data_IF_111315743512
#
_entry.id   IF_111315743512
#
_cell.length_a   1.000
_cell.length_b   1.000
_cell.length_c   1.000
_cell.angle_alpha   90.00
_cell.angle_beta   90.00
_cell.angle_gamma   90.00
#
_symmetry.space_group_name_H-M   'P 1'
#
loop_
_entity.id
_entity.type
_entity.pdbx_description
1 polymer ?
#
# COMPACT_ATOMS: atom_id res chain seq x y z
N UNK A 1 28.18 24.95 2.38
CA UNK A 1 29.31 25.21 1.09
C UNK A 1 28.75 25.36 -0.13
N UNK A 2 29.26 26.16 -0.93
CA UNK A 2 28.99 26.54 -2.34
C UNK A 2 29.42 25.75 -3.93
N UNK A 3 28.90 25.07 -4.35
CA UNK A 3 29.87 24.16 -4.79
C UNK A 3 30.16 24.65 -5.99
N UNK A 4 29.43 26.39 -6.49
CA UNK A 4 29.99 26.77 -7.96
C UNK A 4 31.67 27.40 -7.21
N UNK A 5 31.45 28.11 -6.27
CA UNK A 5 32.67 28.36 -5.16
C UNK A 5 33.62 28.02 -5.59
N UNK A 6 33.29 26.53 -4.43
CA UNK A 6 34.31 24.95 -4.42
C UNK A 6 35.02 24.88 -5.90
N UNK A 7 34.26 24.85 -7.09
CA UNK A 7 34.77 24.17 -8.15
C UNK A 7 35.61 25.63 -9.02
N UNK A 8 35.25 26.70 -8.46
CA UNK A 8 35.87 27.99 -8.95
C UNK A 8 37.23 28.24 -8.51
N UNK A 9 37.39 27.62 -7.48
CA UNK A 9 38.48 28.07 -6.15
C UNK A 9 40.10 27.40 -7.07
N UNK A 10 40.89 28.57 -7.54
CA UNK A 10 41.96 27.55 -8.22
C UNK A 10 43.11 27.37 -8.11
N UNK A 11 42.71 27.27 -6.07
CA UNK A 11 43.96 27.03 -5.35
C UNK A 11 42.98 25.30 -4.52
N UNK A 12 41.91 24.90 -5.09
CA UNK A 12 41.36 23.99 -4.46
C UNK A 12 42.23 22.51 -4.67
N UNK A 13 42.24 21.68 -3.67
CA UNK A 13 42.67 20.06 -4.32
C UNK A 13 41.87 19.71 -5.49
N UNK A 14 42.16 18.92 -5.91
CA UNK A 14 41.89 18.11 -6.77
C UNK A 14 40.65 17.66 -6.07
N UNK A 15 39.25 17.45 -7.04
CA UNK A 15 38.33 17.15 -6.86
C UNK A 15 37.79 15.71 -7.05
N UNK A 16 37.54 14.63 -5.96
CA UNK A 16 36.63 13.42 -6.30
C UNK A 16 35.83 13.14 -6.61
N UNK A 17 34.75 12.74 -7.51
CA UNK A 17 33.71 12.49 -7.79
C UNK A 17 33.59 10.60 -7.55
N UNK A 18 32.76 11.01 -6.80
CA UNK A 18 31.68 9.68 -6.80
C UNK A 18 31.03 9.50 -7.81
N UNK A 19 30.54 8.81 -9.19
CA UNK A 19 29.44 8.55 -9.55
C UNK A 19 28.89 7.36 -9.06
N UNK A 20 27.65 7.55 -8.81
CA UNK A 20 26.33 6.72 -8.03
C UNK A 20 26.31 6.34 -6.62
N UNK A 21 27.14 7.32 -5.82
CA UNK A 21 27.94 7.53 -4.29
C UNK A 21 29.14 6.26 -4.63
N UNK A 22 29.50 5.91 -3.29
CA UNK A 22 30.55 4.67 -3.26
C UNK A 22 29.67 3.66 -2.83
N UNK A 23 29.82 2.88 -4.38
CA UNK A 23 28.81 2.04 -4.82
C UNK A 23 29.26 0.30 -4.76
N UNK A 24 31.17 0.40 -4.10
CA UNK A 24 31.45 -1.19 -3.71
C UNK A 24 31.66 -1.44 -2.63
N UNK A 25 30.76 -0.26 -1.35
CA UNK A 25 30.51 -0.27 -0.10
C UNK A 25 29.01 -0.16 0.23
N UNK A 26 28.05 -0.17 -0.76
CA UNK A 26 26.73 0.21 -0.76
C UNK A 26 26.00 -0.05 -2.27
N UNK A 27 24.46 -0.04 -2.31
CA UNK A 27 23.88 0.32 -3.40
C UNK A 27 24.04 1.33 -4.37
N UNK A 28 24.69 1.43 -5.16
CA UNK A 28 24.68 2.24 -6.22
C UNK A 28 23.46 3.76 -5.62
N UNK A 29 23.49 4.94 -5.86
CA UNK A 29 22.12 5.96 -5.84
C UNK A 29 21.78 6.05 -4.43
N UNK A 30 21.94 5.36 -3.54
CA UNK A 30 21.12 4.90 -2.35
C UNK A 30 22.33 6.19 -1.37
N UNK A 31 21.33 6.87 0.04
CA UNK A 31 21.78 7.49 0.91
C UNK A 31 22.44 6.99 1.78
N UNK A 32 23.03 5.61 1.63
CA UNK A 32 24.15 4.84 2.14
C UNK A 32 25.48 4.78 1.48
N UNK A 33 25.06 5.04 0.39
CA UNK A 33 26.38 5.05 -0.83
C UNK A 33 27.07 6.27 -0.70
N UNK A 34 26.23 7.52 -0.27
CA UNK A 34 26.29 9.00 -0.41
C UNK A 34 26.76 9.28 1.21
N UNK A 35 26.71 8.62 1.66
CA UNK A 35 26.92 8.18 3.02
C UNK A 35 28.60 7.91 3.57
N UNK A 36 28.88 6.77 2.89
CA UNK A 36 29.75 6.54 2.48
C UNK A 36 31.05 7.27 1.85
N UNK A 37 30.58 7.32 0.75
CA UNK A 37 30.88 8.87 0.08
C UNK A 37 31.64 9.86 1.24
N UNK A 38 31.04 10.54 1.97
CA UNK A 38 30.81 11.19 2.46
C UNK A 38 32.33 10.70 3.71
N UNK A 39 32.09 9.57 4.40
CA UNK A 39 33.11 8.95 5.17
C UNK A 39 34.67 9.07 4.56
N UNK A 40 34.48 8.47 3.71
CA UNK A 40 35.76 8.11 2.92
C UNK A 40 36.21 9.79 2.30
N UNK A 41 35.92 10.72 2.40
CA UNK A 41 36.30 12.15 2.23
C UNK A 41 36.14 12.58 0.90
N UNK A 42 34.71 11.85 -0.61
CA UNK A 42 34.95 12.47 -1.69
C UNK A 42 34.45 13.76 -1.26
N UNK A 43 34.46 14.50 -2.41
CA UNK A 43 34.14 15.68 -2.36
C UNK A 43 32.86 16.11 -2.83
N UNK A 44 32.23 15.45 -3.88
CA UNK A 44 30.98 15.33 -4.95
C UNK A 44 30.51 14.29 -5.20
N UNK A 45 29.23 13.84 -4.74
CA UNK A 45 28.75 12.93 -5.02
C UNK A 45 27.78 13.12 -6.22
N UNK A 46 27.67 11.81 -7.38
CA UNK A 46 26.87 12.19 -8.85
C UNK A 46 25.75 11.06 -8.40
N UNK A 47 24.24 10.95 -9.06
CA UNK A 47 23.47 10.23 -8.60
C UNK A 47 22.32 10.42 -9.58
N UNK A 48 22.01 9.66 -10.09
CA UNK A 48 21.28 9.51 -11.37
C UNK A 48 19.20 8.78 -11.07
N UNK A 49 19.18 8.43 -9.79
CA UNK A 49 17.98 8.50 -9.08
C UNK A 49 16.92 9.34 -9.69
N UNK A 50 15.46 8.74 -9.69
CA UNK A 50 14.47 9.41 -10.46
C UNK A 50 13.45 8.63 -9.74
N UNK A 51 12.49 9.55 -9.40
CA UNK A 51 11.05 8.71 -8.35
C UNK A 51 10.19 8.58 -9.39
N UNK A 52 10.13 6.94 -9.77
CA UNK A 52 9.06 6.53 -10.75
C UNK A 52 7.71 7.14 -10.86
N UNK A 53 7.20 7.58 -11.80
CA UNK A 53 6.16 7.90 -11.85
C UNK A 53 5.08 6.74 -11.82
N UNK A 54 3.84 7.01 -11.60
CA UNK A 54 3.02 5.75 -11.65
C UNK A 54 2.66 5.09 -12.78
N UNK A 55 2.79 5.73 -14.47
CA UNK A 55 2.63 5.95 -15.49
C UNK A 55 4.55 4.57 -15.94
N UNK A 56 5.45 4.76 -15.24
CA UNK A 56 6.37 3.88 -14.94
C UNK A 56 6.45 2.64 -14.77
N UNK A 57 5.59 2.67 -13.39
CA UNK A 57 5.32 1.50 -12.62
C UNK A 57 4.11 0.69 -13.49
N UNK A 58 3.29 1.33 -14.25
CA UNK A 58 2.33 0.75 -14.92
C UNK A 58 2.80 -0.17 -16.17
N UNK A 59 3.92 0.61 -16.77
CA UNK A 59 4.20 0.10 -17.87
C UNK A 59 5.37 -1.38 -17.57
N UNK A 60 5.82 -0.78 -17.27
CA UNK A 60 6.84 -2.38 -15.85
C UNK A 60 6.03 -3.41 -15.55
N UNK A 61 4.97 -2.99 -15.13
CA UNK A 61 4.29 -4.58 -14.24
C UNK A 61 3.41 -4.98 -15.06
N UNK A 62 2.63 -3.87 -16.32
CA UNK A 62 1.78 -4.63 -17.22
C UNK A 62 1.46 -5.92 -17.77
N UNK A 63 0.76 -7.34 -16.94
CA UNK A 63 0.50 -8.51 -17.52
C UNK A 63 1.55 -8.95 -17.09
N UNK A 64 2.26 -8.77 -16.02
CA UNK A 64 3.53 -9.36 -15.13
C UNK A 64 3.11 -9.76 -13.78
N UNK A 65 2.09 -8.91 -13.01
CA UNK A 65 2.20 -8.90 -11.79
C UNK A 65 0.65 -7.61 -11.17
N UNK A 66 -0.10 -8.10 -10.26
CA UNK A 66 -1.13 -7.35 -9.55
C UNK A 66 -0.37 -6.12 -8.95
N UNK A 67 -1.26 -4.82 -8.70
CA UNK A 67 -0.30 -3.35 -8.48
C UNK A 67 -2.17 -3.40 -7.43
N UNK A 68 -1.61 -3.24 -5.67
CA UNK A 68 -2.19 -2.64 -5.05
C UNK A 68 -1.76 -1.11 -4.71
N UNK A 69 -2.63 -0.41 -5.07
CA UNK A 69 -2.17 1.15 -4.75
C UNK A 69 -3.09 1.81 -3.54
N UNK A 70 -2.03 2.09 -2.30
CA UNK A 70 -2.24 2.77 -1.30
C UNK A 70 -2.22 4.29 -2.17
N UNK A 71 -3.51 5.14 -2.08
CA UNK A 71 -3.81 6.14 -2.88
C UNK A 71 -3.93 6.96 -1.03
N UNK A 72 -3.05 7.69 -1.35
CA UNK A 72 -3.10 8.98 -0.02
C UNK A 72 -3.69 9.72 0.16
N UNK A 73 -4.61 10.13 -0.81
CA UNK A 73 -5.61 11.23 -1.36
C UNK A 73 -6.91 11.09 -1.97
N UNK A 74 -8.26 10.33 -0.99
CA UNK A 74 -9.62 10.14 -1.45
C UNK A 74 -10.05 10.82 -2.77
N UNK A 75 -9.50 12.65 -2.93
CA UNK A 75 -10.01 12.95 -4.04
C UNK A 75 -9.37 13.03 -5.03
N UNK A 76 -8.20 12.01 -5.17
CA UNK A 76 -7.34 11.64 -6.55
C UNK A 76 -7.62 10.75 -6.80
N UNK A 77 -8.46 9.85 -6.30
CA UNK A 77 -8.57 8.80 -7.15
C UNK A 77 -9.73 8.24 -7.92
N UNK A 78 -10.46 8.87 -8.25
CA UNK A 78 -10.91 9.24 -9.52
C UNK A 78 -9.72 9.03 -10.59
N UNK A 79 -9.12 10.15 -10.28
CA UNK A 79 -8.02 10.45 -11.84
C UNK A 79 -7.08 9.15 -12.29
N UNK A 80 -6.52 8.82 -10.76
CA UNK A 80 -5.96 7.35 -10.76
C UNK A 80 -6.41 6.24 -11.54
N UNK A 81 -7.99 6.24 -10.59
CA UNK A 81 -8.65 5.37 -11.88
C UNK A 81 -9.11 5.25 -13.34
N UNK A 82 -9.00 6.49 -13.50
CA UNK A 82 -9.11 6.92 -15.18
C UNK A 82 -7.46 6.58 -15.75
N UNK A 83 -6.96 7.06 -14.66
CA UNK A 83 -5.32 6.72 -15.88
C UNK A 83 -5.17 5.17 -15.88
N UNK A 84 -5.34 4.58 -15.30
CA UNK A 84 -5.40 3.15 -15.19
C UNK A 84 -6.24 2.65 -16.23
N UNK A 85 -7.38 2.88 -16.64
CA UNK A 85 -8.11 2.44 -17.28
C UNK A 85 -7.66 3.06 -18.87
N UNK A 86 -7.17 4.20 -19.74
CA UNK A 86 -6.44 4.87 -20.36
C UNK A 86 -5.37 3.88 -20.61
N UNK A 87 -4.84 3.30 -19.55
CA UNK A 87 -4.03 2.66 -20.01
C UNK A 87 -4.17 1.15 -20.28
N UNK A 88 -4.90 0.50 -20.22
CA UNK A 88 -5.79 -0.92 -20.14
C UNK A 88 -5.48 -1.60 -19.33
N UNK A 89 -4.62 -1.17 -17.76
CA UNK A 89 -4.33 -2.15 -17.19
C UNK A 89 -5.33 -2.34 -15.78
N UNK A 90 -7.17 -1.56 -15.83
CA UNK A 90 -7.95 -1.65 -15.06
C UNK A 90 -8.28 -2.91 -14.13
N UNK A 91 -7.98 -3.77 -14.65
CA UNK A 91 -8.14 -5.03 -13.93
C UNK A 91 -7.17 -5.94 -13.37
N UNK A 92 -5.71 -4.80 -13.26
CA UNK A 92 -4.38 -5.82 -12.86
C UNK A 92 -3.73 -4.89 -11.75
N UNK A 93 -5.23 -3.27 -11.22
CA UNK A 93 -4.67 -2.83 -10.32
C UNK A 93 -6.20 -3.04 -9.07
N UNK A 94 -5.69 -3.06 -7.96
CA UNK A 94 -6.57 -2.64 -7.33
C UNK A 94 -6.28 -1.58 -6.06
N UNK A 95 -6.72 -0.66 -4.93
CA UNK A 95 -7.14 0.22 -4.47
C UNK A 95 -7.62 -0.18 -3.15
N UNK A 96 -7.60 0.56 -1.81
CA UNK A 96 -8.20 0.71 -1.07
C UNK A 96 -9.16 1.86 -0.50
N UNK A 97 -10.57 1.87 0.13
CA UNK A 97 -11.03 2.89 0.39
C UNK A 97 -11.92 2.40 1.52
N UNK A 98 -11.63 4.01 2.24
CA UNK A 98 -12.64 4.13 3.58
C UNK A 98 -13.99 3.91 3.38
N UNK A 99 -14.80 2.61 4.28
CA UNK A 99 -15.95 2.64 3.87
C UNK A 99 -16.79 2.50 4.97
N UNK A 100 -17.01 4.07 5.68
CA UNK A 100 -17.41 4.27 7.48
C UNK A 100 -18.65 4.60 7.49
N UNK A 101 -18.92 5.59 6.41
CA UNK A 101 -20.64 6.11 6.26
C UNK A 101 -21.65 5.90 5.34
N UNK A 102 -22.54 6.15 5.17
CA UNK A 102 -23.27 6.22 3.94
C UNK A 102 -23.06 7.45 3.49
N UNK A 103 -22.47 8.91 3.51
CA UNK A 103 -21.64 9.27 2.99
C UNK A 103 -20.65 8.60 1.91
N UNK A 104 -19.39 7.83 2.77
CA UNK A 104 -19.19 7.03 2.03
C UNK A 104 -19.05 6.30 0.66
N UNK A 105 -20.36 5.31 1.44
CA UNK A 105 -21.13 4.91 0.49
C UNK A 105 -21.55 5.44 -0.94
N UNK A 106 -22.21 6.21 -0.43
CA UNK A 106 -22.61 7.37 -1.92
C UNK A 106 -21.83 7.70 -2.64
N UNK A 107 -20.62 8.22 -1.55
CA UNK A 107 -19.64 8.83 -2.31
C UNK A 107 -18.75 7.30 -3.93
N UNK A 108 -18.13 5.98 -3.19
CA UNK A 108 -18.09 4.82 -3.33
C UNK A 108 -18.75 4.63 -5.16
N UNK A 109 -20.25 4.39 -4.57
CA UNK A 109 -20.74 4.30 -5.49
C UNK A 109 -20.87 5.51 -7.20
N UNK A 110 -20.72 6.40 -6.75
CA UNK A 110 -20.75 7.70 -7.57
C UNK A 110 -19.31 8.40 -8.15
N UNK A 111 -17.97 7.48 -7.55
CA UNK A 111 -16.75 7.61 -8.12
C UNK A 111 -15.86 6.43 -8.40
N UNK A 112 -16.48 5.59 -7.78
CA UNK A 112 -15.15 4.13 -8.21
C UNK A 112 -16.00 3.01 -9.18
N UNK A 113 -17.46 2.54 -8.70
CA UNK A 113 -18.46 1.58 -9.31
C UNK A 113 -18.22 1.54 -10.59
N UNK A 114 -18.53 2.77 -11.16
CA UNK A 114 -18.45 3.01 -12.61
C UNK A 114 -17.28 2.73 -13.36
N UNK A 115 -15.81 2.89 -12.50
CA UNK A 115 -14.50 2.22 -13.19
C UNK A 115 -13.79 0.65 -13.50
N UNK A 116 -14.93 0.26 -13.02
CA UNK A 116 -14.80 -1.31 -13.03
C UNK A 116 -13.44 -1.59 -12.46
N UNK A 117 -12.51 -1.17 -12.29
CA UNK A 117 -11.50 -1.09 -11.18
C UNK A 117 -11.76 -1.97 -9.75
N UNK A 118 -11.28 -2.93 -9.38
CA UNK A 118 -11.96 -3.97 -8.41
C UNK A 118 -11.21 -2.60 -6.90
N UNK A 119 -11.80 -2.78 -6.05
CA UNK A 119 -11.29 -2.12 -4.66
C UNK A 119 -11.53 -2.89 -3.72
N UNK A 120 -10.69 -2.32 -2.46
CA UNK A 120 -10.90 -3.30 -1.44
C UNK A 120 -11.96 -2.04 0.03
N UNK A 121 -12.85 -2.69 -0.11
CA UNK A 121 -13.73 -1.74 1.24
C UNK A 121 -13.03 -2.09 2.45
N UNK A 122 -12.74 -0.75 3.31
CA UNK A 122 -12.06 -1.33 4.68
C UNK A 122 -13.48 -1.28 5.78
N UNK A 123 -13.36 -1.96 6.24
CA UNK A 123 -14.98 -2.12 6.78
C UNK A 123 -14.27 -2.31 8.48
N UNK A 124 -14.86 -1.46 8.97
CA UNK A 124 -14.78 -1.08 10.55
C UNK A 124 -15.50 -1.41 11.79
N UNK A 125 -15.33 -2.88 11.60
CA UNK A 125 -16.08 -3.29 12.53
C UNK A 125 -16.21 -3.69 14.13
N UNK A 126 -14.46 -3.30 14.43
CA UNK A 126 -14.40 -2.52 15.59
C UNK A 126 -14.87 -1.41 15.91
N UNK A 127 -16.12 -0.84 15.34
CA UNK A 127 -17.02 0.11 15.70
C UNK A 127 -18.53 -0.27 15.84
N UNK A 128 -19.38 -0.10 15.33
CA UNK A 128 -21.00 -0.76 15.65
C UNK A 128 -20.46 -1.38 13.99
N UNK A 129 -20.13 -2.76 14.40
CA UNK A 129 -19.95 -3.81 13.39
C UNK A 129 -21.42 -3.96 12.68
N UNK A 130 -22.84 -3.80 13.12
CA UNK A 130 -23.92 -4.02 12.78
C UNK A 130 -24.36 -3.27 11.67
N UNK A 131 -24.12 -2.01 11.89
CA UNK A 131 -24.02 -1.00 11.04
C UNK A 131 -23.21 -0.78 9.68
N UNK A 132 -21.80 -1.32 10.02
CA UNK A 132 -20.75 -1.78 9.13
C UNK A 132 -21.08 -2.46 8.43
N UNK A 133 -21.21 -3.27 8.62
CA UNK A 133 -21.89 -5.31 8.17
C UNK A 133 -23.05 -4.60 6.93
N UNK A 134 -23.89 -3.95 7.28
CA UNK A 134 -24.83 -3.27 6.86
C UNK A 134 -24.77 -2.58 5.45
N UNK A 135 -23.64 -1.48 5.34
CA UNK A 135 -23.16 -0.57 4.19
C UNK A 135 -22.17 -1.32 3.81
N UNK A 136 -21.49 -2.46 4.08
CA UNK A 136 -20.96 -3.31 2.88
C UNK A 136 -21.27 -4.59 2.27
N UNK A 137 -22.72 -4.54 3.25
CA UNK A 137 -23.68 -5.91 2.47
C UNK A 137 -24.31 -4.75 1.36
N UNK A 138 -24.96 -3.71 1.45
CA UNK A 138 -25.70 -2.61 0.75
C UNK A 138 -24.25 -2.12 -0.74
N UNK A 139 -23.08 -2.36 0.05
CA UNK A 139 -21.86 -2.11 -1.54
C UNK A 139 -21.68 -3.51 -2.12
N UNK A 140 -21.67 -4.12 -1.65
CA UNK A 140 -21.25 -5.73 -2.26
C UNK A 140 -19.96 -5.16 -2.81
N UNK A 141 -18.72 -5.22 -2.23
CA UNK A 141 -17.66 -4.94 -3.02
C UNK A 141 -16.98 -6.36 -2.58
N UNK A 142 -15.77 -6.43 -3.84
CA UNK A 142 -15.07 -8.10 -3.84
C UNK A 142 -14.73 -8.20 -2.74
N UNK A 143 -14.08 -7.40 -2.17
CA UNK A 143 -12.87 -7.40 -1.17
C UNK A 143 -13.49 -6.19 0.14
N UNK A 144 -13.40 -7.15 1.07
CA UNK A 144 -13.70 -6.28 2.34
C UNK A 144 -12.25 -6.30 3.73
N UNK A 145 -11.74 -5.54 3.42
CA UNK A 145 -10.83 -5.27 4.57
C UNK A 145 -11.21 -5.30 5.89
N UNK A 146 -11.66 -6.09 6.71
CA UNK A 146 -11.90 -6.12 8.28
C UNK A 146 -11.10 -5.37 9.49
N UNK A 147 -11.57 -4.67 10.20
CA UNK A 147 -10.92 -4.62 11.46
C UNK A 147 -11.96 -4.56 12.79
N UNK A 148 -11.51 -5.39 13.69
CA UNK A 148 -12.22 -5.94 14.41
C UNK A 148 -11.69 -5.99 15.81
N UNK A 149 -12.45 -5.80 16.56
CA UNK A 149 -11.93 -6.36 18.50
C UNK A 149 -12.14 -7.36 18.66
N UNK A 150 -13.56 -8.64 18.62
CA UNK A 150 -13.37 -10.15 18.60
C UNK A 150 -13.97 -10.18 17.26
N UNK A 151 -13.30 -12.35 17.17
CA UNK A 151 -14.07 -12.77 16.14
C UNK A 151 -15.09 -12.99 16.11
N UNK A 152 -15.78 -13.51 17.11
CA UNK A 152 -17.54 -13.58 16.93
C UNK A 152 -17.95 -12.27 16.33
N UNK A 153 -17.33 -11.49 16.53
CA UNK A 153 -18.18 -10.08 15.22
C UNK A 153 -18.14 -10.50 14.01
N UNK A 154 -17.06 -10.85 13.37
CA UNK A 154 -16.58 -11.86 11.50
C UNK A 154 -17.60 -12.93 11.76
N UNK A 155 -17.73 -13.78 13.14
CA UNK A 155 -18.70 -15.04 12.86
C UNK A 155 -20.07 -14.64 12.43
N UNK A 156 -20.28 -14.06 12.88
CA UNK A 156 -21.79 -13.06 13.01
C UNK A 156 -22.38 -12.91 11.74
N UNK A 157 -21.26 -12.49 10.75
CA UNK A 157 -21.54 -11.86 9.35
C UNK A 157 -21.21 -12.59 8.63
N UNK A 158 -20.12 -13.46 9.31
CA UNK A 158 -19.21 -14.11 7.46
C UNK A 158 -20.05 -14.81 6.62
N UNK A 159 -21.13 -15.91 6.91
CA UNK A 159 -22.14 -16.45 5.84
C UNK A 159 -22.71 -15.40 5.01
N UNK A 160 -23.00 -14.11 5.74
CA UNK A 160 -23.96 -12.95 4.58
C UNK A 160 -23.07 -12.35 3.87
N UNK A 161 -21.65 -12.50 4.30
CA UNK A 161 -20.64 -12.04 3.41
C UNK A 161 -20.52 -12.81 2.33
N UNK A 162 -20.12 -14.20 2.66
CA UNK A 162 -19.98 -15.60 1.55
C UNK A 162 -21.44 -15.48 0.72
N UNK A 163 -22.46 -15.13 1.16
CA UNK A 163 -23.44 -15.77 -0.02
C UNK A 163 -23.76 -14.02 -0.66
N UNK A 164 -23.25 -12.91 -0.39
CA UNK A 164 -23.53 -11.94 -1.05
C UNK A 164 -21.70 -11.46 -2.15
N UNK A 165 -21.36 -13.16 -1.99
CA UNK A 165 -20.29 -12.86 -2.74
C UNK A 165 -19.12 -11.89 -2.16
N UNK A 166 -18.94 -11.78 -1.28
CA UNK A 166 -17.78 -10.95 -0.46
C UNK A 166 -16.56 -11.29 0.34
N UNK A 167 -15.26 -10.88 -0.09
CA UNK A 167 -14.06 -12.28 0.34
C UNK A 167 -13.74 -11.04 1.65
N UNK A 168 -13.20 -11.52 2.52
CA UNK A 168 -12.88 -11.20 3.48
C UNK A 168 -11.17 -10.95 4.00
N UNK A 169 -10.47 -9.94 4.13
CA UNK A 169 -9.05 -9.17 3.76
C UNK A 169 -9.20 -9.04 5.97
N UNK A 170 -7.78 -9.55 6.11
CA UNK A 170 -7.28 -8.96 7.59
C UNK A 170 -5.60 -8.56 7.15
N UNK A 171 -5.14 -7.63 7.98
CA UNK A 171 -3.91 -7.07 8.26
C UNK A 171 -3.54 -7.77 9.39
N UNK A 172 -2.97 -8.11 9.70
CA UNK A 172 -1.97 -8.38 10.51
C UNK A 172 -0.56 -8.03 11.17
N UNK A 173 -0.61 -6.57 10.45
CA UNK A 173 0.33 -5.66 11.41
C UNK A 173 0.08 -5.01 12.80
N UNK A 174 1.68 -4.64 13.44
CA UNK A 174 0.63 -4.42 14.52
C UNK A 174 -0.17 -3.01 14.93
N UNK A 175 0.27 -2.28 13.98
CA UNK A 175 -0.70 -0.94 14.53
C UNK A 175 -2.51 -0.85 13.67
N UNK A 176 -3.12 -2.15 13.54
CA UNK A 176 -3.99 -2.37 12.91
C UNK A 176 -4.54 -2.83 14.32
N UNK A 177 -6.68 -3.01 14.15
CA UNK A 177 -7.56 -3.52 15.18
C UNK A 177 -7.67 -4.49 14.69
N UNK A 178 -6.69 -5.78 14.74
CA UNK A 178 -6.50 -7.13 14.91
C UNK A 178 -6.28 -7.78 16.21
N UNK A 179 -6.82 -7.60 17.36
CA UNK A 179 -5.93 -7.35 18.54
C UNK A 179 -5.58 -9.08 18.94
N UNK A 180 -4.34 -9.48 19.21
CA UNK A 180 -4.24 -10.45 19.02
C UNK A 180 -3.89 -11.65 17.82
N UNK A 181 -3.81 -10.81 16.82
CA UNK A 181 -3.39 -11.58 15.52
C UNK A 181 -2.42 -10.23 14.82
N UNK A 182 -1.42 -10.97 15.25
CA UNK A 182 0.06 -10.33 14.94
C UNK A 182 1.13 -11.03 14.08
N UNK A 183 1.91 -10.95 13.56
CA UNK A 183 2.84 -11.44 12.68
C UNK A 183 3.73 -12.06 14.08
N UNK A 184 4.12 -10.45 14.87
CA UNK A 184 5.24 -11.90 15.65
C UNK A 184 4.50 -12.61 16.76
N UNK A 185 2.75 -12.39 16.91
CA UNK A 185 2.42 -13.65 17.47
C UNK A 185 2.70 -14.75 16.60
N UNK A 186 2.39 -14.62 15.39
CA UNK A 186 2.67 -15.80 14.40
C UNK A 186 3.99 -16.66 14.26
N UNK A 187 5.01 -15.49 14.85
CA UNK A 187 6.30 -16.20 14.47
C UNK A 187 6.35 -17.00 15.74
N UNK A 188 5.76 -16.86 16.76
CA UNK A 188 5.58 -18.47 17.93
C UNK A 188 4.93 -19.32 17.32
N UNK A 189 3.39 -19.05 16.79
CA UNK A 189 2.33 -20.31 16.60
C UNK A 189 1.70 -19.57 15.18
N UNK A 190 1.89 -19.74 14.21
CA UNK A 190 1.24 -19.33 13.21
C UNK A 190 -0.68 -19.89 13.21
N UNK A 191 -0.72 -21.20 13.93
CA UNK A 191 -1.68 -21.69 13.54
C UNK A 191 -2.64 -21.05 14.72
N UNK A 192 -2.23 -20.24 15.70
CA UNK A 192 -2.94 -19.38 16.46
C UNK A 192 -3.21 -18.41 15.82
N UNK A 193 -2.64 -17.62 15.09
CA UNK A 193 -3.25 -16.85 14.31
C UNK A 193 -3.36 -16.65 13.15
N UNK A 194 -2.79 -17.46 12.28
CA UNK A 194 -3.16 -17.07 10.78
C UNK A 194 -3.89 -18.40 10.52
N UNK A 195 -3.76 -19.33 11.18
CA UNK A 195 -4.51 -21.06 11.24
C UNK A 195 -6.31 -20.20 11.80
N UNK A 196 -6.20 -19.37 12.84
CA UNK A 196 -7.59 -19.35 13.17
C UNK A 196 -8.51 -17.77 12.27
N UNK A 197 -7.33 -17.52 11.94
CA UNK A 197 -8.46 -16.21 10.85
C UNK A 197 -8.86 -17.07 9.56
N UNK A 198 -8.38 -17.68 9.05
CA UNK A 198 -8.29 -18.70 8.22
C UNK A 198 -9.74 -19.68 7.83
N UNK A 199 -9.77 -20.20 9.84
CA UNK A 199 -10.92 -20.83 10.28
C UNK A 199 -12.01 -19.97 10.42
N UNK A 200 -11.78 -18.67 10.42
CA UNK A 200 -12.94 -17.53 10.60
C UNK A 200 -13.40 -16.94 9.38
N UNK A 201 -12.60 -17.27 8.14
CA UNK A 201 -13.33 -17.08 7.17
C UNK A 201 -12.55 -16.13 5.97
N UNK A 202 -11.55 -15.38 6.82
CA UNK A 202 -10.19 -14.90 5.74
C UNK A 202 -9.97 -15.85 4.85
N UNK A 203 -9.67 -14.97 3.92
CA UNK A 203 -8.92 -15.64 2.79
C UNK A 203 -7.42 -14.99 2.21
N UNK A 204 -7.42 -13.35 2.87
CA UNK A 204 -6.20 -12.78 2.33
C UNK A 204 -5.94 -11.75 4.08
N UNK A 205 -4.50 -12.36 3.80
CA UNK A 205 -4.37 -12.28 5.19
C UNK A 205 -2.51 -11.04 5.17
#
# INVERSE_FOLDING_TARGET
MNYIEYIANPHRQCAIVAHGGLWNEAPENSLLSIRRAMEAGYNVVEIDEKVPSLRDVFELTCNRIFIHLDIKHRHVIPEVLDYAQKMGIEKQVDFWADLKTELDLAWIKANITTHNVPFIARTHLEHDWREQAKLALELKPLICEASFRDLSQVDAMKQQFHDAGITLWVNTIHSVASPGFTDSAALEDPDKVWGRLLRAGFSAI
#
